data_IF_160452239640
#
_entry.id   IF_160452239640
#
_cell.length_a   1.000
_cell.length_b   1.000
_cell.length_c   1.000
_cell.angle_alpha   90.00
_cell.angle_beta   90.00
_cell.angle_gamma   90.00
#
_symmetry.space_group_name_H-M   'P 1'
#
loop_
_entity.id
_entity.type
_entity.pdbx_description
1 polymer ?
#
# COMPACT_ATOMS: atom_id res chain seq x y z
N UNK A 1 -40.15 4.04 -0.61
CA UNK A 1 -39.68 4.02 -0.15
C UNK A 1 -38.17 4.67 -0.27
N UNK A 2 -37.67 5.30 1.00
CA UNK A 2 -36.61 6.19 0.64
C UNK A 2 -35.05 5.12 -0.17
N UNK A 3 -34.36 5.42 -1.16
CA UNK A 3 -33.38 4.92 -1.86
C UNK A 3 -32.33 5.20 -1.16
N UNK A 4 -31.40 4.54 -0.35
CA UNK A 4 -29.83 4.75 -0.81
C UNK A 4 -28.64 4.83 -1.43
N UNK A 5 -28.09 5.28 -2.10
CA UNK A 5 -27.39 5.36 -2.97
C UNK A 5 -26.20 4.62 -2.92
N UNK A 6 -24.96 4.38 -3.95
CA UNK A 6 -23.56 3.78 -3.45
C UNK A 6 -22.39 4.31 -2.61
N UNK A 7 -23.62 5.39 -2.44
CA UNK A 7 -22.43 6.21 -1.11
C UNK A 7 -22.87 6.52 0.31
N UNK A 8 -23.93 5.36 0.60
CA UNK A 8 -24.50 4.91 1.85
C UNK A 8 -25.25 6.39 1.95
N UNK A 9 -25.85 7.08 1.38
CA UNK A 9 -26.17 8.24 1.62
C UNK A 9 -27.98 7.88 0.93
N UNK A 10 -28.89 8.56 1.57
CA UNK A 10 -30.43 8.75 0.56
C UNK A 10 -30.08 9.71 -0.50
N UNK A 11 -30.53 8.84 -1.26
CA UNK A 11 -29.85 9.29 -2.88
C UNK A 11 -30.62 11.18 -3.42
N UNK A 12 -31.28 11.24 -2.67
CA UNK A 12 -31.84 13.01 -2.51
C UNK A 12 -30.71 13.49 -2.10
N UNK A 13 -30.19 13.15 -0.97
CA UNK A 13 -29.22 13.84 -0.53
C UNK A 13 -27.83 13.78 -0.66
N UNK A 14 -27.47 13.27 -0.95
CA UNK A 14 -25.98 12.77 -1.94
C UNK A 14 -25.25 14.07 -3.13
N UNK A 15 -24.45 14.41 -1.94
CA UNK A 15 -23.80 15.82 -3.04
C UNK A 15 -23.01 15.25 -4.00
N UNK A 16 -22.46 14.28 -3.95
CA UNK A 16 -21.99 13.16 -4.79
C UNK A 16 -22.86 13.19 -5.46
N UNK A 17 -23.86 12.13 -5.89
CA UNK A 17 -24.83 11.64 -6.70
C UNK A 17 -25.75 13.18 -7.36
N UNK A 18 -25.79 13.75 -6.68
CA UNK A 18 -26.51 15.27 -7.37
C UNK A 18 -25.60 16.07 -8.28
N UNK A 19 -24.14 16.06 -8.04
CA UNK A 19 -23.03 16.16 -8.94
C UNK A 19 -23.27 15.45 -10.27
N UNK A 20 -23.15 14.24 -10.19
CA UNK A 20 -23.03 13.59 -10.74
C UNK A 20 -24.25 13.17 -11.74
N UNK A 21 -25.49 13.92 -11.34
CA UNK A 21 -26.80 13.96 -12.44
C UNK A 21 -26.38 14.95 -12.71
N UNK A 22 -26.24 15.96 -12.37
CA UNK A 22 -26.08 17.90 -12.58
C UNK A 22 -24.80 17.22 -14.03
N UNK A 23 -23.93 16.69 -13.58
CA UNK A 23 -22.52 16.71 -14.93
C UNK A 23 -23.02 16.19 -15.94
N UNK A 24 -24.25 14.90 -15.77
CA UNK A 24 -24.40 13.96 -16.79
C UNK A 24 -25.62 14.58 -17.39
N UNK A 25 -26.25 15.69 -16.62
CA UNK A 25 -27.54 16.76 -17.58
C UNK A 25 -27.17 17.31 -18.28
N UNK A 26 -25.90 17.66 -18.27
CA UNK A 26 -25.47 19.46 -18.63
C UNK A 26 -25.39 18.98 -20.25
N UNK A 27 -25.16 19.78 -20.83
CA UNK A 27 -24.86 20.07 -22.76
C UNK A 27 -23.35 20.15 -22.32
N UNK A 28 -22.48 19.13 -23.27
CA UNK A 28 -21.45 19.19 -23.67
C UNK A 28 -21.09 20.51 -24.09
N UNK A 29 -20.92 21.61 -23.64
CA UNK A 29 -20.04 22.72 -23.85
C UNK A 29 -18.57 22.78 -24.59
N UNK A 30 -18.86 22.71 -25.87
CA UNK A 30 -17.41 23.20 -26.81
C UNK A 30 -16.58 24.33 -26.23
N UNK A 31 -15.16 24.31 -25.86
CA UNK A 31 -14.52 25.83 -25.27
C UNK A 31 -14.97 26.97 -25.31
N UNK A 32 -14.94 27.82 -24.40
CA UNK A 32 -14.92 29.13 -24.47
C UNK A 32 -13.93 29.79 -22.96
N UNK A 33 -12.82 30.03 -23.53
CA UNK A 33 -11.42 30.82 -22.67
C UNK A 33 -12.66 32.03 -21.97
N UNK A 34 -12.88 32.13 -20.99
CA UNK A 34 -13.18 32.95 -19.73
C UNK A 34 -11.50 33.73 -19.98
N UNK A 35 -11.30 34.66 -19.42
CA UNK A 35 -10.37 35.70 -19.15
C UNK A 35 -10.68 36.76 -17.99
N UNK A 36 -10.38 36.88 -17.39
CA UNK A 36 -11.33 38.18 -15.72
C UNK A 36 -11.05 37.75 -15.06
N UNK A 37 -11.00 38.50 -13.85
CA UNK A 37 -10.21 39.36 -13.10
C UNK A 37 -9.70 39.45 -11.39
N UNK A 38 -9.13 39.91 -11.67
CA UNK A 38 -8.45 39.69 -10.30
C UNK A 38 -9.30 41.16 -9.23
N UNK A 39 -10.11 40.75 -8.21
CA UNK A 39 -10.71 41.14 -7.25
C UNK A 39 -10.26 41.13 -6.51
N UNK A 40 -9.59 42.27 -5.27
CA UNK A 40 -9.18 42.27 -4.25
C UNK A 40 -9.97 42.83 -3.21
N UNK A 41 -10.52 42.03 -2.37
CA UNK A 41 -11.43 42.39 -1.68
C UNK A 41 -10.38 42.75 -0.25
N UNK A 42 -9.76 43.76 0.15
CA UNK A 42 -9.47 44.73 1.65
C UNK A 42 -10.68 44.25 2.81
N UNK A 43 -10.47 43.39 3.32
CA UNK A 43 -11.27 43.98 4.78
C UNK A 43 -10.74 43.70 6.52
N UNK A 44 -10.87 44.27 7.29
CA UNK A 44 -10.11 44.92 8.33
C UNK A 44 -9.40 43.86 9.25
N UNK A 45 -8.89 44.60 9.76
CA UNK A 45 -8.01 43.84 11.42
C UNK A 45 -8.70 44.51 12.49
N UNK A 46 -9.44 43.44 13.19
CA UNK A 46 -9.36 43.71 14.51
C UNK A 46 -9.10 42.58 15.17
N UNK A 47 -7.78 42.83 15.67
CA UNK A 47 -6.65 42.29 16.78
C UNK A 47 -7.43 42.02 18.36
N UNK A 48 -7.74 40.23 18.23
CA UNK A 48 -8.22 39.58 19.78
C UNK A 48 -7.15 38.58 19.51
N UNK A 49 -6.54 38.71 20.99
CA UNK A 49 -5.87 37.61 21.06
C UNK A 49 -6.56 36.35 21.85
N UNK A 50 -6.26 35.34 21.06
CA UNK A 50 -6.46 34.12 21.81
C UNK A 50 -5.33 33.03 21.97
N UNK A 51 -4.55 32.89 22.52
CA UNK A 51 -3.44 31.84 22.23
C UNK A 51 -4.32 30.44 22.54
N UNK A 52 -4.21 29.70 21.22
CA UNK A 52 -4.50 28.56 20.44
C UNK A 52 -2.97 28.07 20.93
N UNK A 53 -3.20 26.74 21.19
CA UNK A 53 -2.01 25.97 21.43
C UNK A 53 -1.72 25.62 19.82
N UNK A 54 -0.50 26.24 19.11
CA UNK A 54 -0.07 25.06 17.99
C UNK A 54 0.08 24.19 17.71
N UNK A 55 -0.93 23.14 18.02
CA UNK A 55 -1.15 22.03 17.32
C UNK A 55 0.12 21.82 15.68
N UNK A 56 0.92 21.48 15.47
CA UNK A 56 2.23 20.97 14.79
C UNK A 56 0.95 20.52 13.53
N UNK A 57 -0.01 21.05 12.78
CA UNK A 57 -0.16 20.09 11.36
C UNK A 57 0.69 20.82 10.75
N UNK A 58 1.50 19.91 10.44
CA UNK A 58 2.68 19.26 9.23
C UNK A 58 1.69 19.20 8.11
N UNK A 59 1.21 20.10 7.55
CA UNK A 59 0.01 20.13 6.54
C UNK A 59 1.38 19.33 4.84
N UNK A 60 1.72 18.31 4.93
CA UNK A 60 2.51 18.13 3.76
C UNK A 60 1.68 18.21 2.42
N UNK A 61 1.92 19.46 1.28
CA UNK A 61 1.26 19.76 0.14
C UNK A 61 2.09 18.77 -1.19
N UNK A 62 1.60 17.16 -1.41
CA UNK A 62 2.99 16.90 -2.28
C UNK A 62 1.48 17.26 -3.87
N UNK A 63 2.48 18.00 -4.63
CA UNK A 63 1.77 17.93 -6.25
C UNK A 63 2.56 16.51 -6.91
N UNK A 64 1.13 15.94 -7.15
CA UNK A 64 1.25 15.02 -8.12
C UNK A 64 1.25 15.35 -9.42
N UNK A 65 1.89 14.65 -10.09
CA UNK A 65 1.95 15.03 -11.68
C UNK A 65 0.65 13.92 -12.24
N UNK A 66 -0.54 14.63 -12.99
CA UNK A 66 -1.57 13.20 -13.60
C UNK A 66 -1.18 14.00 -14.43
N UNK A 67 -2.09 12.54 -15.38
CA UNK A 67 -2.55 13.00 -16.86
C UNK A 67 -3.79 14.14 -17.34
N UNK A 68 -3.75 14.71 -18.06
CA UNK A 68 -5.22 15.31 -18.34
C UNK A 68 -6.48 14.66 -18.49
N UNK A 69 -7.48 15.13 -17.78
CA UNK A 69 -8.87 14.66 -17.46
C UNK A 69 -9.20 14.49 -19.04
N UNK A 70 -9.81 13.32 -19.22
CA UNK A 70 -10.00 13.27 -20.47
C UNK A 70 -11.16 12.30 -21.31
N UNK A 71 -12.17 12.70 -20.40
CA UNK A 71 -13.03 11.98 -19.50
C UNK A 71 -13.31 10.63 -19.39
N UNK A 72 -12.38 9.89 -19.09
CA UNK A 72 -12.58 8.56 -18.30
C UNK A 72 -13.16 8.50 -17.08
N UNK A 73 -13.92 7.55 -17.03
CA UNK A 73 -14.81 7.34 -15.51
C UNK A 73 -15.01 5.79 -15.46
N UNK A 74 -14.72 5.61 -14.40
CA UNK A 74 -14.97 3.97 -13.27
C UNK A 74 -15.58 3.93 -12.19
N UNK A 75 -16.75 3.64 -12.04
CA UNK A 75 -17.27 3.64 -11.00
C UNK A 75 -16.44 2.29 -9.68
N UNK A 76 -15.29 1.57 -9.73
CA UNK A 76 -14.51 1.26 -9.20
C UNK A 76 -13.44 2.36 -8.59
N UNK A 77 -12.89 2.95 -9.31
CA UNK A 77 -11.99 4.30 -9.42
C UNK A 77 -11.98 5.23 -9.41
N UNK A 78 -13.20 5.75 -8.70
CA UNK A 78 -13.91 7.39 -9.10
C UNK A 78 -13.13 8.65 -8.96
N UNK A 79 -11.87 8.27 -8.13
CA UNK A 79 -10.74 9.75 -8.34
C UNK A 79 -10.02 9.57 -9.60
N UNK A 80 -9.72 8.79 -10.44
CA UNK A 80 -9.57 8.37 -11.62
C UNK A 80 -9.58 9.18 -12.89
N UNK A 81 -9.45 9.59 -13.29
CA UNK A 81 -10.02 10.99 -14.26
C UNK A 81 -9.57 10.57 -15.78
N UNK A 82 -8.07 9.92 -15.83
CA UNK A 82 -7.81 9.98 -17.50
C UNK A 82 -7.36 8.54 -17.52
N UNK A 83 -7.41 8.36 -18.76
CA UNK A 83 -7.78 6.85 -19.29
C UNK A 83 -5.92 6.26 -18.98
N UNK A 84 -4.84 7.13 -19.21
CA UNK A 84 -3.04 6.81 -19.52
C UNK A 84 -3.29 6.50 -17.11
N UNK A 85 -3.68 7.45 -16.34
CA UNK A 85 -3.48 7.32 -14.83
C UNK A 85 -4.89 5.41 -14.90
N UNK A 86 -5.57 5.27 -15.03
CA UNK A 86 -6.39 4.05 -14.93
C UNK A 86 -5.16 2.70 -16.11
N UNK A 87 -4.72 2.70 -16.86
CA UNK A 87 -3.97 2.08 -17.76
C UNK A 87 -2.66 2.01 -16.64
N UNK A 88 -2.06 2.78 -15.98
CA UNK A 88 -1.02 2.83 -15.54
C UNK A 88 -1.34 2.16 -14.06
N UNK A 89 -2.67 2.18 -13.21
CA UNK A 89 -3.19 1.57 -12.15
C UNK A 89 -3.41 -0.04 -12.63
N UNK A 90 -3.66 -0.35 -13.97
CA UNK A 90 -4.04 -1.98 -14.42
C UNK A 90 -2.41 -2.45 -14.34
N UNK A 91 -1.68 -1.81 -14.93
CA UNK A 91 -0.36 -2.26 -14.67
C UNK A 91 0.56 -2.83 -13.53
N UNK A 92 0.32 -1.78 -12.43
CA UNK A 92 0.79 -1.95 -10.90
C UNK A 92 0.02 -2.85 -10.90
N UNK A 93 -1.58 -3.29 -10.92
CA UNK A 93 -2.06 -4.13 -10.32
C UNK A 93 -1.89 -5.62 -10.81
N UNK A 94 -1.02 -5.71 -12.22
CA UNK A 94 -1.27 -6.72 -12.65
C UNK A 94 0.81 -7.11 -12.24
N UNK A 95 1.81 -6.35 -12.30
CA UNK A 95 2.87 -6.37 -11.69
C UNK A 95 2.79 -6.96 -10.01
N UNK A 96 1.67 -6.07 -9.30
CA UNK A 96 2.11 -6.60 -7.90
C UNK A 96 1.18 -7.99 -7.81
N UNK A 97 0.12 -8.01 -8.56
CA UNK A 97 -0.34 -9.84 -8.34
C UNK A 97 0.86 -10.74 -9.26
N UNK A 98 0.90 -10.55 -10.12
CA UNK A 98 2.23 -11.39 -10.45
C UNK A 98 3.47 -11.95 -9.88
N UNK A 99 4.08 -10.63 -9.02
CA UNK A 99 4.96 -10.73 -8.05
C UNK A 99 4.59 -11.44 -6.96
N UNK A 100 3.14 -11.69 -6.57
CA UNK A 100 2.52 -12.90 -5.44
C UNK A 100 2.88 -13.95 -5.68
N UNK A 101 2.44 -14.14 -7.40
CA UNK A 101 2.23 -15.45 -7.94
C UNK A 101 3.62 -16.10 -7.94
N UNK A 102 4.95 -15.15 -8.57
CA UNK A 102 6.00 -15.50 -8.60
C UNK A 102 6.95 -16.07 -6.63
N UNK A 103 6.45 -15.33 -6.20
CA UNK A 103 6.97 -15.74 -5.02
C UNK A 103 6.26 -16.97 -3.75
N UNK A 104 5.35 -17.72 -4.95
CA UNK A 104 4.56 -18.51 -4.45
C UNK A 104 4.71 -19.68 -5.39
N UNK A 105 4.73 -19.67 -6.73
CA UNK A 105 5.88 -20.96 -7.86
C UNK A 105 7.34 -20.74 -7.61
N UNK A 106 7.88 -20.02 -7.65
CA UNK A 106 9.39 -20.10 -8.24
C UNK A 106 9.93 -18.97 -7.57
N UNK A 107 10.47 -18.41 -5.86
CA UNK A 107 10.58 -17.69 -5.66
C UNK A 107 12.03 -17.59 -6.01
N UNK A 108 12.98 -16.32 -6.05
CA UNK A 108 14.42 -15.83 -6.22
C UNK A 108 14.79 -15.00 -5.02
N UNK A 109 16.17 -15.33 -5.31
CA UNK A 109 17.06 -14.97 -4.58
C UNK A 109 17.17 -14.81 -2.90
N UNK A 110 16.92 -14.01 -2.30
CA UNK A 110 16.52 -14.15 -1.10
C UNK A 110 15.49 -14.87 -0.33
N UNK A 111 14.03 -14.40 -1.45
CA UNK A 111 13.03 -15.07 -1.36
C UNK A 111 13.19 -16.60 -1.09
N UNK A 112 14.19 -17.23 -2.37
CA UNK A 112 14.74 -18.57 -2.34
C UNK A 112 15.26 -19.41 -1.25
N UNK A 113 16.22 -18.80 -0.79
CA UNK A 113 16.27 -19.24 0.48
C UNK A 113 15.26 -19.11 1.63
N UNK A 114 15.10 -18.28 1.56
CA UNK A 114 13.30 -18.01 2.88
C UNK A 114 12.36 -19.40 2.56
N UNK A 115 12.32 -19.34 1.57
CA UNK A 115 11.69 -20.57 1.25
C UNK A 115 11.97 -22.80 1.34
N UNK A 116 13.33 -22.31 1.19
CA UNK A 116 14.33 -23.54 1.48
C UNK A 116 15.46 -23.87 2.41
N UNK A 117 15.43 -22.66 3.62
CA UNK A 117 15.57 -23.13 4.84
C UNK A 117 14.88 -23.42 5.52
N UNK A 118 15.36 -25.12 6.44
CA UNK A 118 14.67 -25.81 6.59
C UNK A 118 14.20 -25.39 8.52
N UNK A 119 14.90 -24.49 8.85
CA UNK A 119 14.84 -23.46 10.27
C UNK A 119 13.60 -22.89 10.01
N UNK A 120 12.44 -22.85 10.42
CA UNK A 120 11.51 -21.83 10.43
C UNK A 120 11.74 -20.75 10.71
N UNK A 121 12.60 -20.53 12.31
CA UNK A 121 12.43 -19.20 12.92
C UNK A 121 13.88 -18.91 11.69
N UNK A 122 14.96 -18.75 11.42
CA UNK A 122 15.90 -18.30 10.38
C UNK A 122 15.39 -17.94 9.29
N UNK A 123 14.02 -18.90 9.14
CA UNK A 123 13.33 -18.37 7.31
C UNK A 123 12.62 -17.07 7.77
N UNK A 124 11.76 -17.33 9.03
CA UNK A 124 10.82 -16.19 9.64
C UNK A 124 11.55 -14.83 9.65
N UNK A 125 12.85 -14.69 10.48
CA UNK A 125 13.81 -14.05 10.91
C UNK A 125 14.44 -13.45 9.65
N UNK A 126 14.55 -14.31 8.27
CA UNK A 126 15.31 -13.55 6.75
C UNK A 126 14.34 -12.87 5.94
N UNK A 127 13.25 -13.37 6.20
CA UNK A 127 11.99 -12.63 5.54
C UNK A 127 11.45 -11.03 6.27
N UNK A 128 11.75 -11.17 7.79
CA UNK A 128 11.87 -9.82 8.44
C UNK A 128 12.79 -9.05 7.79
N UNK A 129 14.21 -9.45 8.16
CA UNK A 129 14.90 -7.91 7.67
C UNK A 129 14.41 -8.10 5.97
N UNK A 130 14.35 -8.92 4.66
CA UNK A 130 13.73 -8.39 3.41
C UNK A 130 12.60 -7.53 3.78
N UNK A 131 11.43 -7.79 4.32
CA UNK A 131 10.36 -6.62 4.85
C UNK A 131 11.23 -5.32 5.58
N UNK A 132 11.86 -5.34 6.72
CA UNK A 132 12.35 -4.06 7.42
C UNK A 132 13.21 -3.47 6.36
N UNK A 133 14.18 -3.58 6.02
CA UNK A 133 15.27 -3.12 4.97
C UNK A 133 14.94 -2.75 3.64
N UNK A 134 13.49 -3.10 3.23
CA UNK A 134 13.23 -3.36 2.01
C UNK A 134 14.20 -3.43 0.49
N UNK A 135 13.56 -4.24 -0.19
CA UNK A 135 14.25 -5.04 -1.52
C UNK A 135 14.78 -3.30 -1.91
N UNK A 136 16.03 -3.31 -2.44
CA UNK A 136 16.88 -2.32 -3.49
C UNK A 136 15.86 -2.13 -4.70
N UNK A 137 16.06 -1.28 -5.54
CA UNK A 137 15.85 -1.05 -6.66
C UNK A 137 17.07 -1.06 -7.85
N UNK A 138 16.88 -1.80 -8.24
CA UNK A 138 18.18 -2.28 -9.57
C UNK A 138 18.79 -3.36 -9.68
N UNK A 139 20.00 -4.03 -10.15
CA UNK A 139 20.82 -5.10 -10.36
C UNK A 139 20.83 -6.38 -8.89
N UNK A 140 20.84 -5.64 -8.02
CA UNK A 140 21.56 -6.32 -6.32
C UNK A 140 20.06 -6.02 -5.63
N UNK A 141 18.79 -6.55 -5.47
CA UNK A 141 17.43 -5.70 -4.89
C UNK A 141 18.23 -6.43 -3.31
N UNK A 142 19.08 -7.03 -3.15
CA UNK A 142 19.28 -7.81 -1.73
C UNK A 142 20.30 -7.49 -1.24
N UNK A 143 21.20 -6.48 -1.76
CA UNK A 143 22.37 -6.09 -1.17
C UNK A 143 22.36 -6.01 0.49
N UNK A 144 21.49 -4.91 0.73
CA UNK A 144 21.41 -4.37 2.01
C UNK A 144 20.74 -5.35 2.85
N UNK A 145 20.14 -6.35 2.86
CA UNK A 145 19.65 -7.83 3.46
C UNK A 145 21.00 -8.53 3.69
N UNK A 146 21.78 -8.61 2.86
CA UNK A 146 23.25 -9.53 2.82
C UNK A 146 23.71 -8.73 3.62
N UNK A 147 24.14 -7.50 3.86
CA UNK A 147 25.06 -6.87 4.49
C UNK A 147 24.77 -6.98 5.74
N UNK A 148 23.28 -7.02 6.32
CA UNK A 148 23.16 -7.06 7.54
C UNK A 148 22.42 -8.17 8.42
N UNK A 149 23.07 -8.71 7.39
CA UNK A 149 22.09 -10.55 7.68
C UNK A 149 22.76 -11.24 9.25
N UNK A 150 22.31 -10.91 10.04
CA UNK A 150 22.58 -12.28 11.30
C UNK A 150 21.62 -13.03 11.70
N UNK A 151 22.42 -14.62 11.80
CA UNK A 151 21.10 -15.58 12.37
C UNK A 151 20.13 -15.10 13.17
N UNK A 152 19.04 -15.74 13.25
CA UNK A 152 17.98 -16.01 14.78
C UNK A 152 18.69 -16.68 15.68
N UNK A 153 19.25 -17.70 15.56
CA UNK A 153 20.34 -18.27 16.70
C UNK A 153 21.22 -17.37 17.56
N UNK A 154 21.37 -16.36 17.02
CA UNK A 154 22.67 -15.95 17.39
C UNK A 154 22.45 -14.71 18.63
N UNK A 155 21.05 -14.72 18.48
CA UNK A 155 20.61 -13.33 19.36
C UNK A 155 21.23 -12.15 18.88
N UNK A 156 22.37 -12.08 17.78
CA UNK A 156 23.11 -10.75 17.56
C UNK A 156 21.99 -9.80 16.84
N UNK A 157 22.32 -8.59 17.01
CA UNK A 157 21.69 -7.65 16.43
C UNK A 157 22.55 -7.49 14.54
N UNK A 158 21.70 -6.94 13.57
CA UNK A 158 22.58 -6.41 12.77
C UNK A 158 23.45 -5.13 12.83
N UNK A 159 24.58 -4.74 12.48
CA UNK A 159 24.80 -3.41 12.22
C UNK A 159 24.04 -3.13 11.08
N UNK A 160 23.24 -1.86 11.38
CA UNK A 160 23.12 -0.78 10.62
C UNK A 160 23.00 0.48 9.82
N UNK A 161 24.42 0.20 10.35
CA UNK A 161 25.41 1.95 10.06
C UNK A 161 25.46 2.33 8.24
N UNK A 162 25.62 1.26 7.78
CA UNK A 162 25.90 1.48 6.00
C UNK A 162 25.45 1.12 5.47
N UNK A 163 24.23 0.17 6.08
CA UNK A 163 23.01 -0.68 4.89
C UNK A 163 22.64 -0.14 4.13
N UNK A 164 22.38 -0.60 2.76
CA UNK A 164 22.10 0.54 1.79
C UNK A 164 20.06 -0.15 2.25
N UNK A 165 19.58 1.06 1.75
CA UNK A 165 17.85 0.70 1.97
C UNK A 165 16.83 0.89 0.81
N UNK A 166 15.93 -0.04 0.92
CA UNK A 166 14.91 -0.08 -0.06
C UNK A 166 13.52 1.62 0.06
N UNK A 167 13.15 1.55 -1.07
CA UNK A 167 12.20 2.60 -1.07
C UNK A 167 10.90 2.24 -0.08
N UNK A 168 10.99 1.25 0.32
CA UNK A 168 9.73 0.62 1.53
C UNK A 168 10.72 0.51 2.42
N UNK A 169 11.94 1.04 2.95
CA UNK A 169 12.27 0.46 4.08
C UNK A 169 11.46 1.18 5.41
N UNK A 170 11.50 -0.09 6.63
CA UNK A 170 10.89 0.77 7.60
C UNK A 170 11.99 1.15 8.50
N UNK A 171 13.37 0.45 8.47
CA UNK A 171 14.31 1.24 9.16
C UNK A 171 14.68 2.80 9.06
N UNK A 172 14.37 3.47 10.01
CA UNK A 172 14.91 4.72 10.78
C UNK A 172 16.51 4.89 11.32
N UNK A 173 17.29 5.45 10.79
CA UNK A 173 18.62 5.33 10.62
C UNK A 173 18.75 5.82 12.56
N UNK A 174 18.18 7.20 13.11
CA UNK A 174 18.12 7.64 14.01
C UNK A 174 17.22 6.40 15.29
N UNK A 175 16.88 5.42 14.99
CA UNK A 175 16.43 4.62 15.88
C UNK A 175 17.13 3.17 16.09
N UNK A 176 18.65 3.53 15.19
CA UNK A 176 19.70 2.23 15.53
C UNK A 176 18.67 1.00 14.81
N UNK A 177 18.87 -0.21 15.99
CA UNK A 177 18.76 -1.17 16.29
C UNK A 177 17.65 -1.94 17.02
N UNK A 178 17.00 -0.19 17.07
CA UNK A 178 15.67 -0.65 19.09
C UNK A 178 14.39 -1.26 17.90
N UNK A 179 13.91 -1.44 16.52
CA UNK A 179 12.92 -1.93 16.42
C UNK A 179 13.17 -3.29 15.72
N UNK A 180 14.86 -3.57 15.77
CA UNK A 180 15.02 -4.82 15.53
C UNK A 180 15.10 -5.64 17.44
N UNK A 181 15.54 -4.83 18.15
CA UNK A 181 15.52 -5.59 19.87
C UNK A 181 14.14 -5.76 20.06
N UNK A 182 12.99 -4.68 19.50
CA UNK A 182 11.19 -4.62 19.71
C UNK A 182 10.69 -5.98 19.61
N UNK A 183 10.95 -6.33 17.82
CA UNK A 183 10.57 -7.66 17.24
C UNK A 183 11.22 -8.55 18.31
N UNK A 184 12.35 -8.63 18.61
CA UNK A 184 12.84 -9.89 19.27
C UNK A 184 12.16 -10.11 20.65
N UNK A 185 11.90 -9.28 21.25
CA UNK A 185 11.11 -9.14 22.69
C UNK A 185 9.75 -9.54 22.13
N UNK A 186 9.65 -8.63 20.71
CA UNK A 186 7.81 -9.24 20.66
C UNK A 186 7.67 -11.32 20.14
N UNK A 187 8.44 -11.45 19.75
CA UNK A 187 8.78 -12.85 19.50
C UNK A 187 8.87 -13.52 20.33
N UNK A 188 9.99 -13.11 21.60
CA UNK A 188 10.03 -14.09 22.84
C UNK A 188 8.96 -13.98 23.60
N UNK A 189 8.13 -12.73 23.52
CA UNK A 189 6.89 -12.82 24.63
C UNK A 189 5.68 -13.62 23.93
N UNK A 190 6.21 -14.53 22.73
CA UNK A 190 5.43 -15.73 22.64
C UNK A 190 5.74 -16.63 22.66
N UNK A 191 6.74 -17.22 23.01
CA UNK A 191 8.08 -18.52 22.67
C UNK A 191 9.14 -18.40 21.68
N UNK A 192 8.29 -18.21 20.79
CA UNK A 192 9.29 -18.58 19.32
C UNK A 192 8.18 -17.33 17.94
N UNK A 193 9.21 -17.55 17.25
CA UNK A 193 8.73 -16.77 15.59
C UNK A 193 7.05 -17.63 15.38
N UNK A 194 7.77 -19.03 15.07
CA UNK A 194 6.36 -20.04 14.43
C UNK A 194 4.93 -19.61 15.50
N UNK A 195 5.13 -19.39 16.90
CA UNK A 195 4.12 -19.67 17.81
C UNK A 195 3.70 -17.90 17.53
N UNK A 196 4.67 -16.74 17.55
CA UNK A 196 3.81 -15.88 17.19
C UNK A 196 3.00 -15.52 16.13
N UNK A 197 3.52 -16.34 15.02
CA UNK A 197 2.89 -16.13 13.33
C UNK A 197 1.31 -16.81 13.39
N UNK A 198 1.62 -18.50 14.15
CA UNK A 198 0.58 -19.05 14.03
C UNK A 198 -0.70 -18.82 14.28
N UNK A 199 -0.42 -18.31 15.96
CA UNK A 199 -1.83 -18.00 16.80
C UNK A 199 -2.18 -18.97 17.45
N UNK A 200 -3.70 -19.02 17.06
CA UNK A 200 -4.35 -19.80 17.23
C UNK A 200 -4.96 -21.00 16.48
N UNK A 201 -5.09 -22.11 16.60
CA UNK A 201 -5.20 -23.57 15.55
C UNK A 201 -6.74 -23.44 14.86
N UNK A 202 -7.75 -22.18 15.28
CA UNK A 202 -9.05 -22.68 14.98
C UNK A 202 -8.83 -20.66 14.05
N UNK A 203 -7.77 -20.36 13.73
CA UNK A 203 -8.07 -19.39 12.59
C UNK A 203 -7.72 -19.58 11.51
N UNK A 204 -8.97 -19.16 10.58
CA UNK A 204 -8.57 -19.04 9.18
C UNK A 204 -7.44 -17.86 8.79
N UNK A 205 -6.96 -18.31 7.66
CA UNK A 205 -5.84 -17.80 7.26
C UNK A 205 -6.47 -15.86 6.99
N UNK A 206 -7.29 -15.34 6.54
CA UNK A 206 -7.62 -13.83 6.56
C UNK A 206 -7.83 -13.66 8.30
N UNK A 207 -8.59 -14.42 8.73
CA UNK A 207 -8.36 -13.60 10.75
C UNK A 207 -7.27 -14.08 11.02
N UNK A 208 -6.13 -14.89 10.82
CA UNK A 208 -4.58 -15.11 11.37
C UNK A 208 -4.02 -13.78 10.64
N UNK A 209 -3.88 -13.37 9.21
CA UNK A 209 -3.37 -12.42 9.22
C UNK A 209 -3.64 -11.12 9.87
N UNK A 210 -5.15 -10.89 9.72
CA UNK A 210 -5.49 -9.63 10.60
C UNK A 210 -4.80 -9.29 11.99
N UNK A 211 -5.05 -10.72 12.66
CA UNK A 211 -4.98 -11.16 13.98
C UNK A 211 -3.07 -10.65 14.47
N UNK A 212 -1.90 -11.54 13.58
CA UNK A 212 -1.08 -10.95 13.49
C UNK A 212 -0.47 -9.40 13.39
N UNK A 213 -0.78 -8.73 11.95
CA UNK A 213 -0.55 -7.86 11.93
C UNK A 213 -1.02 -6.75 13.01
N UNK A 214 -2.27 -6.58 13.32
CA UNK A 214 -2.60 -6.11 14.69
C UNK A 214 -1.73 -6.00 15.94
N UNK A 215 -1.08 -7.30 16.23
CA UNK A 215 -0.20 -8.06 17.27
C UNK A 215 1.47 -6.98 16.94
N UNK A 216 1.80 -7.24 15.35
CA UNK A 216 3.04 -6.83 15.04
C UNK A 216 3.03 -5.29 15.12
N UNK A 217 2.67 -4.71 15.70
CA UNK A 217 2.43 -2.98 15.88
C UNK A 217 3.55 -2.55 16.93
N UNK A 218 4.61 -3.33 16.54
CA UNK A 218 5.68 -2.64 17.07
C UNK A 218 6.46 -1.31 16.89
N UNK A 219 7.02 -0.86 17.57
CA UNK A 219 7.71 0.85 18.02
C UNK A 219 8.36 0.94 16.77
N UNK A 220 8.70 1.60 15.06
CA UNK A 220 9.16 0.99 14.61
C UNK A 220 9.15 0.63 13.06
N UNK A 221 8.28 -0.48 13.22
CA UNK A 221 7.99 -0.78 12.20
C UNK A 221 6.79 -0.35 11.33
N UNK A 222 6.85 0.57 10.46
CA UNK A 222 5.54 0.55 9.23
C UNK A 222 4.62 -0.48 9.16
N UNK A 223 3.44 0.12 8.67
CA UNK A 223 2.36 -0.24 8.03
C UNK A 223 2.60 -1.19 6.68
N UNK A 224 3.78 -0.92 5.85
CA UNK A 224 3.76 -1.37 4.73
C UNK A 224 4.96 -2.95 4.84
N UNK A 225 5.57 -2.44 5.51
CA UNK A 225 6.67 -3.41 5.95
C UNK A 225 6.30 -4.53 6.94
N UNK A 226 4.78 -4.61 7.92
CA UNK A 226 4.41 -5.42 8.46
C UNK A 226 3.34 -6.05 7.30
N UNK A 227 2.44 -5.75 6.88
CA UNK A 227 1.60 -5.71 5.46
C UNK A 227 2.87 -6.81 4.40
N UNK A 228 3.54 -6.56 3.74
CA UNK A 228 4.70 -6.76 3.39
C UNK A 228 4.97 -8.29 3.70
N UNK A 229 5.48 -8.23 4.84
CA UNK A 229 6.06 -9.80 5.74
C UNK A 229 4.78 -10.67 5.94
N UNK A 230 3.52 -10.26 5.96
CA UNK A 230 2.98 -11.22 6.14
C UNK A 230 2.40 -11.66 4.94
N UNK A 231 2.52 -11.20 3.52
CA UNK A 231 2.27 -11.41 2.12
C UNK A 231 3.59 -12.35 2.07
N UNK A 232 4.64 -11.94 1.91
CA UNK A 232 5.77 -13.25 1.43
C UNK A 232 5.79 -14.59 2.23
N UNK A 233 6.09 -14.33 3.44
CA UNK A 233 5.21 -15.16 4.64
C UNK A 233 4.38 -16.10 3.76
N UNK A 234 3.31 -15.91 3.52
CA UNK A 234 2.23 -16.60 3.31
C UNK A 234 2.17 -17.22 1.81
N UNK A 235 2.83 -16.38 0.49
CA UNK A 235 3.35 -16.84 -0.83
C UNK A 235 4.12 -17.35 -0.51
N UNK A 236 5.11 -17.46 0.14
CA UNK A 236 6.95 -18.42 0.71
C UNK A 236 5.89 -19.91 1.31
N UNK A 237 4.71 -19.96 1.82
CA UNK A 237 4.25 -21.02 2.39
C UNK A 237 4.36 -21.38 3.83
N UNK A 238 5.12 -20.31 4.30
CA UNK A 238 6.08 -20.58 5.74
C UNK A 238 5.07 -20.53 6.57
N UNK A 239 3.90 -19.84 6.76
CA UNK A 239 2.59 -20.19 7.68
C UNK A 239 1.62 -19.85 6.86
N UNK A 240 0.09 -19.87 7.35
CA UNK A 240 -1.25 -19.90 6.41
C UNK A 240 -1.47 -18.27 7.29
N UNK A 241 -1.45 -17.60 5.62
CA UNK A 241 -1.65 -16.40 6.14
C UNK A 241 -1.85 -16.11 4.72
N UNK A 242 -3.25 -15.53 5.07
CA UNK A 242 -3.98 -15.00 3.22
C UNK A 242 -4.28 -13.43 4.00
N UNK A 243 -4.05 -12.44 3.07
CA UNK A 243 -4.45 -10.83 3.28
C UNK A 243 -5.92 -10.61 2.66
N UNK A 244 -7.24 -10.23 3.92
CA UNK A 244 -8.40 -10.38 4.08
C UNK A 244 -8.67 -8.81 3.76
N UNK A 245 -8.05 -7.78 3.83
CA UNK A 245 -8.29 -6.58 4.30
C UNK A 245 -6.70 -5.46 4.06
N UNK A 246 -6.44 -4.40 3.45
CA UNK A 246 -5.39 -3.84 3.06
C UNK A 246 -4.92 -3.48 4.69
N UNK A 247 -6.03 -2.90 5.44
CA UNK A 247 -5.01 -2.45 6.77
C UNK A 247 -4.53 -1.36 6.57
N UNK A 248 -6.01 -0.36 6.02
CA UNK A 248 -5.36 1.38 5.34
C UNK A 248 -5.69 2.26 6.59
N UNK A 249 -4.46 2.96 6.62
CA UNK A 249 -4.91 4.12 8.30
C UNK A 249 -3.64 4.88 8.02
N UNK A 250 -4.01 6.02 9.17
CA UNK A 250 -2.76 6.55 9.35
C UNK A 250 -2.77 7.80 7.39
N UNK A 251 -1.52 7.93 7.37
CA UNK A 251 -0.94 8.70 6.30
C UNK A 251 0.75 8.04 5.56
N UNK A 252 0.63 6.52 6.04
CA UNK A 252 1.25 5.90 4.72
C UNK A 252 1.14 6.02 3.50
N UNK A 253 1.60 6.09 2.14
CA UNK A 253 2.09 6.08 1.21
C UNK A 253 0.39 5.54 0.46
N UNK A 254 0.64 4.11 0.65
CA UNK A 254 -0.43 3.38 0.42
C UNK A 254 -1.73 3.80 0.66
N UNK A 255 -2.14 4.15 1.88
CA UNK A 255 -3.34 4.68 2.37
C UNK A 255 -3.49 6.11 1.55
N UNK A 256 -3.25 6.83 1.25
CA UNK A 256 -2.81 8.01 0.39
C UNK A 256 -3.37 8.02 -1.04
N UNK A 257 -2.29 6.73 -1.61
CA UNK A 257 -2.66 6.28 -2.99
C UNK A 257 -4.31 6.02 -2.58
N UNK A 258 -4.71 5.41 -1.82
CA UNK A 258 -6.02 4.90 -2.32
C UNK A 258 -7.08 5.20 -1.62
N UNK A 259 -6.89 6.62 -1.46
CA UNK A 259 -7.68 8.01 -0.93
C UNK A 259 -7.87 8.27 -2.78
N UNK A 260 -7.18 8.62 -3.07
CA UNK A 260 -6.64 9.48 -4.47
C UNK A 260 -7.52 8.48 -5.51
N UNK A 261 -7.13 7.18 -5.11
CA UNK A 261 -7.50 6.58 -6.37
C UNK A 261 -9.02 6.14 -6.46
N UNK A 262 -9.85 5.66 -5.33
CA UNK A 262 -11.01 5.61 -4.51
C UNK A 262 -11.75 6.85 -4.46
N UNK A 263 -11.54 7.90 -4.01
CA UNK A 263 -11.83 9.61 -4.27
C UNK A 263 -12.31 9.75 -2.98
N UNK A 264 -11.98 8.53 -1.97
CA UNK A 264 -12.99 9.12 -0.81
C UNK A 264 -11.88 8.73 0.76
N UNK A 265 -12.01 9.53 1.56
CA UNK A 265 -11.86 9.74 3.12
C UNK A 265 -11.40 8.57 3.58
N UNK A 266 -12.89 8.36 3.48
CA UNK A 266 -13.47 7.06 4.78
C UNK A 266 -12.93 5.75 4.89
N UNK A 267 -11.76 5.16 5.73
CA UNK A 267 -11.67 4.25 6.27
C UNK A 267 -12.12 3.13 5.51
N UNK A 268 -13.18 2.96 6.07
CA UNK A 268 -14.12 1.57 5.78
C UNK A 268 -14.64 1.74 4.51
N UNK A 269 -14.96 2.54 4.10
CA UNK A 269 -15.46 3.12 2.42
C UNK A 269 -14.27 2.99 1.55
N UNK A 270 -12.89 2.45 1.55
CA UNK A 270 -11.64 2.97 1.53
C UNK A 270 -11.29 1.11 0.76
N UNK A 271 -11.40 0.27 2.77
CA UNK A 271 -11.24 -1.10 2.48
C UNK A 271 -12.18 -2.10 1.53
N UNK A 272 -13.85 -1.39 1.18
CA UNK A 272 -14.49 -1.73 0.90
C UNK A 272 -14.53 -1.77 -0.47
N UNK A 273 -13.88 -0.40 -1.43
CA UNK A 273 -14.10 0.03 -2.20
C UNK A 273 -12.63 -0.99 -3.27
N UNK A 274 -11.38 -1.39 -1.72
CA UNK A 274 -10.04 -2.15 -2.58
C UNK A 274 -10.68 -3.56 -2.91
N UNK A 275 -11.19 -3.60 -2.02
CA UNK A 275 -12.32 -4.92 -2.03
C UNK A 275 -12.77 -5.41 -3.27
N UNK A 276 -14.18 -4.65 -3.37
CA UNK A 276 -14.78 -4.68 -5.00
C UNK A 276 -13.76 -4.23 -5.92
N UNK A 277 -12.76 -3.43 -5.94
CA UNK A 277 -11.95 -3.45 -7.12
C UNK A 277 -10.67 -4.81 -7.27
N UNK A 278 -10.56 -5.74 -6.26
CA UNK A 278 -9.56 -6.57 -6.47
C UNK A 278 -10.74 -8.12 -6.83
N UNK A 279 -11.80 -7.98 -6.38
CA UNK A 279 -12.73 -9.02 -6.91
C UNK A 279 -12.92 -8.74 -7.99
N UNK A 280 -13.31 -7.67 -8.80
CA UNK A 280 -13.80 -6.78 -10.21
C UNK A 280 -12.55 -7.24 -11.24
N UNK A 281 -11.50 -7.52 -10.71
CA UNK A 281 -10.05 -7.89 -10.88
C UNK A 281 -9.59 -8.74 -11.30
N UNK A 282 -10.58 -10.04 -10.50
CA UNK A 282 -10.15 -10.99 -10.24
C UNK A 282 -8.30 -11.51 -9.45
N UNK A 283 -8.29 -10.42 -8.46
CA UNK A 283 -6.98 -10.48 -8.19
C UNK A 283 -6.62 -10.65 -6.14
N UNK A 284 -5.61 -11.00 -5.42
CA UNK A 284 -5.65 -10.94 -4.81
C UNK A 284 -5.62 -9.56 -4.00
N UNK A 285 -6.26 -9.27 -2.96
CA UNK A 285 -6.25 -8.43 -2.12
C UNK A 285 -5.00 -7.60 -1.75
N UNK A 286 -3.87 -8.50 -1.18
CA UNK A 286 -2.77 -8.16 -1.07
C UNK A 286 -2.07 -7.69 -2.26
N UNK A 287 -2.07 -7.53 -3.37
CA UNK A 287 -1.71 -7.18 -4.77
C UNK A 287 -1.53 -5.30 -4.46
N UNK A 288 -2.87 -5.13 -4.15
CA UNK A 288 -3.68 -3.74 -4.16
C UNK A 288 -2.66 -3.10 -3.53
N UNK A 289 -1.82 -3.45 -2.03
CA UNK A 289 -0.88 -2.80 -1.34
C UNK A 289 0.46 -2.07 -2.31
N UNK A 290 1.16 -3.34 -3.05
CA UNK A 290 1.99 -2.23 -3.98
C UNK A 290 1.52 -1.87 -5.12
N UNK A 291 0.23 -2.30 -5.47
CA UNK A 291 0.27 -1.75 -6.66
C UNK A 291 -0.23 -0.12 -6.40
N UNK A 292 -1.11 0.53 -5.40
CA UNK A 292 -1.58 1.23 -5.03
C UNK A 292 0.01 2.31 -4.50
N UNK A 293 0.78 1.62 -3.74
CA UNK A 293 2.23 2.55 -3.74
C UNK A 293 2.33 2.59 -4.91
N UNK A 294 2.99 1.94 -5.45
CA UNK A 294 3.59 1.69 -7.03
C UNK A 294 3.07 3.13 -8.08
N UNK A 295 1.39 3.29 -8.33
CA UNK A 295 0.78 3.91 -8.83
C UNK A 295 0.82 5.37 -8.15
N UNK A 296 1.05 5.64 -6.89
CA UNK A 296 1.24 6.60 -6.44
C UNK A 296 2.69 7.52 -6.72
N UNK A 297 3.74 6.88 -6.81
CA UNK A 297 5.18 7.47 -6.90
C UNK A 297 4.85 8.13 -8.59
N UNK A 298 6.14 9.06 -8.30
CA UNK A 298 6.42 9.80 -9.80
C UNK A 298 6.56 9.01 -11.12
N UNK A 299 5.97 9.51 -12.30
CA UNK A 299 6.52 8.36 -13.08
C UNK A 299 7.85 8.56 -14.21
N UNK A 300 8.43 9.40 -13.25
CA UNK A 300 10.40 9.36 -13.54
C UNK A 300 10.86 8.27 -12.75
N UNK A 301 9.83 8.21 -11.65
CA UNK A 301 11.35 6.91 -10.87
C UNK A 301 10.75 5.59 -11.89
N UNK A 302 11.13 4.55 -11.26
CA UNK A 302 11.14 2.97 -11.66
C UNK A 302 10.54 3.00 -10.61
N UNK A 303 9.65 1.59 -11.18
CA UNK A 303 8.64 0.97 -10.30
C UNK A 303 9.37 0.15 -9.57
N UNK A 304 8.59 -0.02 -7.71
CA UNK A 304 9.65 -1.19 -7.15
C UNK A 304 9.30 -2.30 -7.57
N UNK A 305 10.36 -3.15 -7.81
CA UNK A 305 9.78 -4.59 -7.78
C UNK A 305 10.15 -5.41 -6.89
N UNK A 306 10.35 -4.92 -5.86
CA UNK A 306 10.12 -5.11 -4.29
C UNK A 306 10.97 -6.88 -4.45
N UNK A 307 12.26 -7.25 -4.71
CA UNK A 307 12.84 -8.06 -4.90
C UNK A 307 12.83 -8.77 -6.38
N UNK A 308 12.04 -8.44 -7.15
CA UNK A 308 12.22 -9.15 -8.42
C UNK A 308 13.02 -8.54 -9.66
N UNK A 309 13.49 -9.11 -10.54
CA UNK A 309 14.09 -8.12 -11.61
C UNK A 309 13.73 -7.32 -12.09
N UNK A 310 14.41 -6.00 -12.39
CA UNK A 310 14.02 -4.97 -13.04
C UNK A 310 13.13 -4.85 -14.48
N UNK A 311 13.45 -6.03 -15.05
CA UNK A 311 12.63 -6.39 -16.83
C UNK A 311 11.69 -6.53 -16.03
N UNK A 312 11.06 -7.39 -14.98
CA UNK A 312 9.91 -8.42 -14.80
C UNK A 312 8.47 -7.29 -15.22
N UNK A 313 8.03 -8.19 -16.27
CA UNK A 313 6.41 -7.25 -17.26
C UNK A 313 5.61 -7.46 -16.02
N UNK A 314 4.43 -7.31 -16.17
CA UNK A 314 3.48 -7.20 -15.43
C UNK A 314 2.74 -8.41 -15.96
N UNK A 315 1.97 -9.31 -15.27
CA UNK A 315 1.37 -10.53 -15.56
C UNK A 315 0.31 -10.26 -16.55
N UNK A 316 0.16 -10.53 -17.90
CA UNK A 316 -0.82 -10.59 -18.83
C UNK A 316 -2.12 -10.80 -18.66
N UNK A 317 -2.39 -11.72 -17.68
CA UNK A 317 -3.95 -12.65 -17.52
C UNK A 317 -4.01 -11.39 -16.36
N UNK A 318 -3.49 -11.11 -15.04
CA UNK A 318 -3.95 -10.10 -14.49
C UNK A 318 -4.08 -8.67 -14.82
N UNK A 319 -3.05 -8.36 -15.90
CA UNK A 319 -3.20 -7.18 -16.70
C UNK A 319 -4.93 -6.97 -17.47
N UNK A 320 -5.04 -8.58 -18.27
CA UNK A 320 -6.27 -8.30 -18.55
C UNK A 320 -7.63 -7.86 -18.04
N UNK A 321 -7.42 -9.02 -16.68
CA UNK A 321 -8.55 -8.96 -15.58
C UNK A 321 -8.67 -7.11 -15.41
N UNK A 322 -7.83 -6.59 -15.11
CA UNK A 322 -7.43 -5.13 -14.23
C UNK A 322 -7.94 -4.27 -15.09
N UNK A 323 -7.68 -4.46 -16.51
CA UNK A 323 -8.06 -3.69 -17.79
C UNK A 323 -9.64 -3.70 -17.80
N UNK A 324 -10.17 -4.71 -17.94
CA UNK A 324 -11.65 -5.34 -17.89
C UNK A 324 -12.22 -4.25 -16.98
N UNK A 325 -12.24 -4.38 -15.23
CA UNK A 325 -12.48 -4.01 -13.78
C UNK A 325 -12.50 -2.29 -14.25
N UNK A 326 -11.69 -2.12 -15.04
CA UNK A 326 -11.30 -0.56 -15.30
C UNK A 326 -12.28 0.03 -16.28
N UNK A 327 -12.22 -0.98 -17.36
CA UNK A 327 -13.08 -0.30 -18.43
C UNK A 327 -12.55 0.45 -19.19
N UNK A 328 -11.24 -0.42 -19.60
CA UNK A 328 -10.34 0.21 -20.33
C UNK A 328 -10.03 -0.62 -21.73
#
# INVERSE_FOLDING_TARGET
MPSFCRHNRFAANCPICSREQAEAAGPRRTGVRSTGGHVTRKRPTTSATARSRATNNDLRVRRATRAADDGYRSPLVPGIRATADAERLAQELAFAAGRLATLAAAPAGLYAEVASEPDREEATWLAFLIAYLGPLEGDDPFAGVRAARTSWASGELPDLSDVPLGPRTSHEPARGTATLAAYRAWVERAGSQEAAFRGETAWRPERRFARVYERLAIQGLARDARYDLLNVLGQLGLYELRAGALQLGGSDETTVAAKRVFGIGDTLLLERRAQELADAAELPIGALDLALWNWSRPAALPRATMGLPADTEPDAGAYAGAADALGL
#
